data_IF_745714013118
#
_entry.id   IF_745714013118
#
_cell.length_a   1.000
_cell.length_b   1.000
_cell.length_c   1.000
_cell.angle_alpha   90.00
_cell.angle_beta   90.00
_cell.angle_gamma   90.00
#
_symmetry.space_group_name_H-M   'P 1'
#
loop_
_entity.id
_entity.type
_entity.pdbx_description
1 polymer ?
#
# COMPACT_ATOMS: atom_id res chain seq x y z
N UNK A 1 10.59 -6.88 -25.10
CA UNK A 1 9.81 -6.50 -25.52
C UNK A 1 9.01 -7.43 -27.47
N UNK A 2 9.81 -7.32 -28.19
CA UNK A 2 9.87 -7.84 -29.33
C UNK A 2 9.27 -9.07 -29.50
N UNK A 3 9.45 -10.00 -28.48
CA UNK A 3 9.26 -11.52 -28.44
C UNK A 3 7.38 -11.69 -28.47
N UNK A 4 7.24 -10.55 -27.54
CA UNK A 4 5.68 -10.96 -27.32
C UNK A 4 4.72 -10.45 -28.84
N UNK A 5 5.20 -9.54 -28.87
CA UNK A 5 4.61 -8.85 -30.36
C UNK A 5 4.74 -9.52 -31.16
N UNK A 6 5.24 -10.68 -31.21
CA UNK A 6 5.96 -11.60 -32.34
C UNK A 6 4.68 -12.66 -31.97
N UNK A 7 4.51 -13.31 -30.93
CA UNK A 7 3.98 -14.25 -30.84
C UNK A 7 2.02 -13.86 -30.81
N UNK A 8 2.48 -13.20 -30.53
CA UNK A 8 0.62 -12.10 -30.77
C UNK A 8 0.26 -11.87 -31.92
N UNK A 9 1.26 -11.66 -32.56
CA UNK A 9 1.23 -11.35 -34.41
C UNK A 9 0.87 -12.17 -35.27
N UNK A 10 1.51 -13.44 -34.69
CA UNK A 10 0.98 -14.89 -35.31
C UNK A 10 -0.68 -15.46 -35.35
N UNK A 11 -1.50 -14.55 -34.86
CA UNK A 11 -3.26 -15.05 -34.46
C UNK A 11 -3.49 -14.67 -35.79
N UNK A 12 -4.21 -15.62 -36.92
CA UNK A 12 -4.87 -14.95 -37.74
C UNK A 12 -6.18 -14.87 -37.21
N UNK A 13 -7.12 -13.33 -38.14
CA UNK A 13 -8.61 -13.01 -37.73
C UNK A 13 -9.15 -14.04 -37.76
N UNK A 14 -9.02 -15.42 -37.74
CA UNK A 14 -9.76 -16.22 -37.36
C UNK A 14 -9.03 -17.48 -37.16
N UNK A 15 -8.73 -17.49 -35.42
CA UNK A 15 -8.07 -18.55 -35.03
C UNK A 15 -8.87 -20.04 -34.92
N UNK A 16 -8.26 -21.15 -35.07
CA UNK A 16 -8.77 -22.07 -34.26
C UNK A 16 -8.67 -22.33 -33.26
N UNK A 17 -9.45 -23.24 -32.25
CA UNK A 17 -8.73 -23.71 -31.05
C UNK A 17 -7.62 -24.32 -30.82
N UNK A 18 -6.89 -24.58 -31.70
CA UNK A 18 -5.64 -25.84 -31.69
C UNK A 18 -4.50 -24.25 -31.92
N UNK A 19 -4.60 -23.14 -32.82
CA UNK A 19 -3.85 -21.98 -32.91
C UNK A 19 -3.95 -21.45 -31.71
N UNK A 20 -4.95 -21.16 -31.02
CA UNK A 20 -5.42 -20.42 -29.25
C UNK A 20 -4.53 -21.46 -28.76
N UNK A 21 -4.37 -22.46 -28.84
CA UNK A 21 -3.71 -23.54 -27.45
C UNK A 21 -2.35 -23.31 -27.55
N UNK A 22 -2.03 -23.06 -28.96
CA UNK A 22 -0.41 -23.31 -29.55
C UNK A 22 0.21 -21.70 -28.92
N UNK A 23 -0.31 -20.84 -28.94
CA UNK A 23 0.01 -19.58 -28.96
C UNK A 23 -0.35 -19.46 -27.11
N UNK A 24 -1.24 -19.86 -26.76
CA UNK A 24 -0.98 -19.90 -24.84
C UNK A 24 0.19 -20.89 -24.09
N UNK A 25 0.60 -21.53 -24.96
CA UNK A 25 1.36 -22.15 -24.80
C UNK A 25 3.00 -21.39 -24.94
N UNK A 26 3.28 -20.98 -26.27
CA UNK A 26 4.11 -20.05 -26.37
C UNK A 26 4.24 -18.77 -25.39
N UNK A 27 3.36 -18.48 -25.01
CA UNK A 27 3.00 -17.23 -23.90
C UNK A 27 3.31 -17.88 -22.62
N UNK A 28 2.86 -19.10 -22.30
CA UNK A 28 3.16 -19.33 -20.69
C UNK A 28 4.74 -19.81 -20.67
N UNK A 29 5.46 -20.21 -21.78
CA UNK A 29 7.02 -20.42 -21.76
C UNK A 29 7.47 -18.92 -21.40
N UNK A 30 7.34 -18.49 -22.07
CA UNK A 30 7.69 -16.71 -22.21
C UNK A 30 7.52 -16.15 -20.87
N UNK A 31 6.10 -16.43 -20.03
CA UNK A 31 6.10 -15.94 -18.84
C UNK A 31 7.06 -16.66 -17.98
N UNK A 32 7.38 -18.08 -17.93
CA UNK A 32 7.89 -18.43 -16.78
C UNK A 32 9.44 -17.63 -17.14
N UNK A 33 9.77 -17.86 -18.47
CA UNK A 33 11.47 -17.30 -18.04
C UNK A 33 11.98 -16.52 -17.90
N UNK A 34 10.71 -15.13 -18.20
CA UNK A 34 10.59 -13.72 -17.62
C UNK A 34 10.28 -13.58 -15.98
N UNK A 35 9.77 -14.87 -15.45
CA UNK A 35 9.91 -15.11 -13.80
C UNK A 35 10.97 -15.87 -13.21
N UNK A 36 11.53 -16.55 -14.26
CA UNK A 36 12.87 -17.04 -13.55
C UNK A 36 14.15 -16.01 -13.89
N UNK A 37 14.31 -15.68 -14.64
CA UNK A 37 15.09 -14.55 -14.79
C UNK A 37 14.61 -13.47 -13.64
N UNK A 38 13.69 -12.93 -13.63
CA UNK A 38 13.25 -12.05 -12.13
C UNK A 38 13.69 -12.54 -10.87
N UNK A 39 13.22 -13.88 -10.81
CA UNK A 39 13.68 -14.66 -9.63
C UNK A 39 14.88 -14.74 -9.15
N UNK A 40 15.86 -14.81 -10.31
CA UNK A 40 17.58 -15.28 -10.60
C UNK A 40 17.96 -13.89 -9.56
N UNK A 41 17.33 -12.27 -10.31
CA UNK A 41 17.99 -11.62 -10.43
C UNK A 41 17.38 -10.93 -8.49
N UNK A 42 16.38 -11.27 -7.81
CA UNK A 42 16.28 -11.36 -6.46
C UNK A 42 16.79 -11.90 -5.87
N UNK A 43 16.94 -12.92 -6.15
CA UNK A 43 17.94 -13.83 -5.03
C UNK A 43 19.29 -13.46 -5.37
N UNK A 44 20.06 -12.76 -6.45
CA UNK A 44 21.04 -12.31 -6.25
C UNK A 44 21.08 -11.09 -5.79
N UNK A 45 20.08 -10.27 -5.56
CA UNK A 45 20.12 -8.74 -5.26
C UNK A 45 19.78 -9.08 -3.31
N UNK A 46 19.54 -10.07 -2.96
CA UNK A 46 19.46 -10.40 -1.79
C UNK A 46 20.66 -11.10 -0.62
N UNK A 47 21.31 -11.72 -1.86
CA UNK A 47 23.01 -12.30 -1.50
C UNK A 47 24.07 -10.65 -1.04
N UNK A 48 23.43 -10.34 -1.79
CA UNK A 48 24.39 -8.77 -2.15
C UNK A 48 24.70 -7.77 -1.20
N UNK A 49 23.09 -7.77 -0.22
CA UNK A 49 22.72 -6.83 0.50
C UNK A 49 23.13 -7.41 2.07
N UNK A 50 23.94 -8.42 1.97
CA UNK A 50 24.21 -8.99 2.83
C UNK A 50 25.97 -8.67 3.91
N UNK A 51 26.40 -7.89 3.13
CA UNK A 51 28.07 -7.56 3.13
C UNK A 51 28.78 -6.55 3.62
N UNK A 52 27.89 -5.64 3.55
CA UNK A 52 28.54 -4.18 4.48
C UNK A 52 28.41 -4.06 6.06
N UNK A 53 29.12 -4.44 6.58
CA UNK A 53 29.50 -4.61 7.86
C UNK A 53 29.65 -3.20 8.35
N UNK A 54 28.92 -2.96 9.62
CA UNK A 54 30.08 -2.19 10.89
C UNK A 54 29.05 -2.44 12.31
N UNK A 55 29.36 -3.11 12.76
CA UNK A 55 29.00 -3.31 14.61
C UNK A 55 29.61 -2.56 15.37
N UNK A 56 29.24 -1.43 15.99
CA UNK A 56 29.84 -0.17 16.72
C UNK A 56 29.42 -1.21 18.01
N UNK A 57 29.98 -1.69 18.58
CA UNK A 57 29.92 -1.85 19.85
C UNK A 57 29.12 -0.72 20.82
N UNK A 58 27.92 -1.28 21.27
CA UNK A 58 26.79 -0.06 22.10
C UNK A 58 26.97 -0.49 23.24
N UNK A 59 27.82 -0.16 24.40
CA UNK A 59 28.07 -0.28 25.44
C UNK A 59 27.80 0.71 26.50
N UNK A 60 27.50 1.05 28.19
CA UNK A 60 27.06 1.38 29.14
C UNK A 60 25.62 1.65 28.83
N UNK A 61 24.60 1.30 29.35
CA UNK A 61 24.80 0.68 30.83
C UNK A 61 23.37 2.31 31.42
N UNK A 62 22.12 1.75 32.55
CA UNK A 62 21.45 2.27 32.84
C UNK A 62 21.89 3.03 34.52
N UNK A 63 21.60 3.98 34.84
CA UNK A 63 21.61 4.55 36.01
C UNK A 63 20.25 5.39 36.76
N UNK A 64 19.78 4.84 37.72
CA UNK A 64 18.22 5.04 38.27
C UNK A 64 19.37 6.56 39.18
N UNK A 65 18.25 7.90 39.59
CA UNK A 65 17.94 8.45 40.34
C UNK A 65 16.92 9.75 40.10
N UNK A 66 16.04 9.48 40.91
CA UNK A 66 15.63 9.67 41.70
C UNK A 66 14.85 11.55 40.85
N UNK A 67 13.51 11.54 42.05
CA UNK A 67 12.36 12.85 41.94
C UNK A 67 13.31 14.33 42.87
N UNK A 68 12.61 15.29 42.34
CA UNK A 68 12.44 16.55 43.12
C UNK A 68 11.00 17.06 41.89
N UNK A 69 10.28 18.32 42.62
CA UNK A 69 9.10 18.56 42.53
C UNK A 69 8.99 20.18 41.77
N UNK A 70 7.87 20.28 41.62
CA UNK A 70 7.23 21.24 41.44
C UNK A 70 7.12 22.74 42.34
N UNK A 71 6.60 23.53 41.97
CA UNK A 71 5.68 24.54 41.07
C UNK A 71 6.04 26.06 40.72
N UNK A 72 5.73 26.38 39.51
CA UNK A 72 5.10 28.04 39.52
C UNK A 72 4.21 27.91 38.92
N UNK A 73 3.00 29.13 39.32
CA UNK A 73 1.42 29.09 38.55
C UNK A 73 1.68 30.57 38.23
N UNK A 74 1.07 31.02 36.95
CA UNK A 74 -0.28 31.86 36.38
C UNK A 74 -0.28 31.29 34.37
N UNK A 75 -1.66 31.85 34.51
CA UNK A 75 -2.60 33.16 34.35
C UNK A 75 -2.34 33.95 33.48
N UNK A 76 -3.08 34.24 32.27
CA UNK A 76 -4.21 34.24 32.05
C UNK A 76 -4.76 34.21 30.58
N UNK A 77 -6.07 33.42 30.17
CA UNK A 77 -7.05 33.98 29.60
C UNK A 77 -6.69 34.61 28.31
N UNK A 78 -6.62 34.81 27.57
CA UNK A 78 -8.71 33.98 26.44
C UNK A 78 -8.16 33.80 24.93
N UNK A 79 -9.52 34.49 24.21
CA UNK A 79 -11.00 34.36 23.94
C UNK A 79 -11.33 34.51 22.33
N UNK A 80 -11.63 33.86 21.52
CA UNK A 80 -13.00 32.60 21.97
C UNK A 80 -13.13 32.28 19.84
N UNK A 81 -13.43 31.36 19.27
CA UNK A 81 -14.00 29.96 19.49
C UNK A 81 -15.19 29.96 18.06
N UNK A 82 -15.01 29.17 17.40
CA UNK A 82 -16.10 28.44 16.43
C UNK A 82 -15.39 27.57 15.60
N UNK A 83 -15.85 26.47 15.12
CA UNK A 83 -16.60 25.38 15.77
C UNK A 83 -16.10 24.47 15.88
N UNK A 84 -16.15 23.26 17.24
CA UNK A 84 -16.09 21.79 17.28
C UNK A 84 -17.33 21.23 17.70
N UNK A 85 -17.19 20.30 16.20
CA UNK A 85 -18.24 19.08 16.73
C UNK A 85 -17.44 17.77 17.47
N UNK A 86 -17.61 18.01 18.87
CA UNK A 86 -17.35 16.64 19.55
C UNK A 86 -18.52 15.61 19.28
N UNK A 87 -17.86 14.66 18.90
CA UNK A 87 -18.39 13.12 19.19
C UNK A 87 -17.92 12.29 20.03
N UNK A 88 -18.01 11.47 21.29
CA UNK A 88 -17.59 11.01 22.37
C UNK A 88 -17.28 9.13 21.37
N UNK A 89 -16.24 8.88 21.45
CA UNK A 89 -16.15 7.64 21.65
C UNK A 89 -15.14 6.75 20.35
N UNK A 90 -13.83 6.25 20.77
CA UNK A 90 -13.08 5.76 20.24
C UNK A 90 -11.96 6.30 19.79
N UNK A 91 -10.99 5.21 19.89
CA UNK A 91 -9.29 5.82 19.88
C UNK A 91 -8.94 6.60 17.99
N UNK A 92 -7.79 7.20 18.71
CA UNK A 92 -7.72 7.80 17.34
C UNK A 92 -6.25 7.26 16.72
N UNK A 93 -6.74 6.33 15.50
CA UNK A 93 -5.68 5.26 14.71
C UNK A 93 -6.04 5.09 12.98
N UNK A 94 -7.33 6.01 13.06
CA UNK A 94 -7.52 6.11 11.51
C UNK A 94 -6.94 7.76 11.21
N UNK A 95 -5.83 7.04 10.23
CA UNK A 95 -4.89 8.41 9.34
C UNK A 95 -6.56 9.25 8.38
N UNK A 96 -6.39 10.86 8.50
CA UNK A 96 -7.55 11.31 8.10
C UNK A 96 -7.56 10.90 6.60
N UNK A 97 -9.40 10.95 6.17
CA UNK A 97 -9.31 10.25 4.49
C UNK A 97 -9.17 10.81 3.75
N UNK A 98 -9.14 12.45 4.14
CA UNK A 98 -8.19 13.37 2.43
C UNK A 98 -7.21 12.92 3.03
N UNK A 99 -6.28 12.59 3.79
CA UNK A 99 -4.40 12.29 3.47
C UNK A 99 -4.65 11.16 2.34
N UNK A 100 -5.50 10.13 3.10
CA UNK A 100 -5.29 9.17 2.58
C UNK A 100 -6.15 9.23 0.66
N UNK A 101 -7.13 10.20 0.52
CA UNK A 101 -7.75 10.66 -1.08
C UNK A 101 -6.03 11.36 -2.01
N UNK A 102 -5.66 11.75 -0.94
CA UNK A 102 -4.62 12.59 -1.12
C UNK A 102 -2.98 11.89 -1.66
N UNK A 103 -2.91 10.79 -1.23
CA UNK A 103 -2.58 9.85 -1.16
C UNK A 103 -2.58 8.58 -2.64
N UNK A 104 -3.51 8.59 -2.61
CA UNK A 104 -4.23 7.63 -3.37
C UNK A 104 -5.18 8.00 -4.48
N UNK A 105 -5.06 8.82 -5.11
CA UNK A 105 -5.92 9.52 -6.52
C UNK A 105 -6.73 8.78 -7.01
N UNK A 106 -6.29 7.27 -7.55
CA UNK A 106 -7.10 6.36 -8.01
C UNK A 106 -8.55 5.91 -7.52
N UNK A 107 -8.15 5.99 -6.26
CA UNK A 107 -9.53 4.94 -5.48
C UNK A 107 -10.79 5.56 -6.05
N UNK A 108 -10.38 6.95 -6.33
CA UNK A 108 -11.89 8.18 -6.66
C UNK A 108 -12.63 7.96 -7.70
N UNK A 109 -12.24 7.30 -8.51
CA UNK A 109 -12.64 6.57 -9.63
C UNK A 109 -13.60 5.30 -9.40
N UNK A 110 -13.61 4.66 -8.42
CA UNK A 110 -14.42 3.81 -8.00
C UNK A 110 -15.52 3.93 -6.78
N UNK A 111 -15.34 5.68 -6.39
CA UNK A 111 -16.39 6.28 -5.28
C UNK A 111 -17.60 6.30 -6.43
N UNK A 112 -18.89 6.59 -5.46
CA UNK A 112 -19.98 6.80 -6.56
C UNK A 112 -20.04 8.37 -7.02
N UNK A 113 -20.21 8.38 -8.44
CA UNK A 113 -19.85 9.69 -9.38
C UNK A 113 -18.62 10.10 -8.96
N UNK A 114 -17.70 9.02 -9.07
CA UNK A 114 -16.69 9.52 -9.13
C UNK A 114 -15.48 10.47 -8.34
N UNK A 115 -16.33 10.38 -7.21
CA UNK A 115 -16.01 10.69 -5.95
C UNK A 115 -16.00 9.92 -4.40
N UNK A 116 -15.21 10.38 -3.79
CA UNK A 116 -15.66 9.70 -1.96
C UNK A 116 -15.65 10.43 -0.97
N UNK A 117 -16.28 10.83 -0.23
CA UNK A 117 -16.96 12.22 0.70
C UNK A 117 -16.51 11.13 1.90
N UNK A 118 -16.27 10.20 2.26
CA UNK A 118 -16.91 9.05 3.30
C UNK A 118 -15.83 7.62 3.18
N UNK A 119 -15.38 7.45 4.81
CA UNK A 119 -15.24 6.17 5.00
C UNK A 119 -15.85 4.76 4.46
N UNK A 120 -17.31 5.34 4.36
CA UNK A 120 -18.37 4.12 3.58
C UNK A 120 -18.40 4.55 2.17
N UNK A 121 -17.73 5.58 1.79
CA UNK A 121 -17.57 5.08 -0.04
C UNK A 121 -16.13 4.17 -0.16
N UNK A 122 -15.28 4.71 1.05
CA UNK A 122 -13.61 4.27 0.38
C UNK A 122 -14.12 2.72 0.92
N UNK A 123 -14.62 2.51 1.35
CA UNK A 123 -15.08 0.95 1.95
C UNK A 123 -15.84 0.48 0.78
N UNK A 124 -16.61 1.08 0.49
CA UNK A 124 -17.32 0.08 -0.94
C UNK A 124 -16.28 0.22 -2.10
N UNK A 125 -15.80 1.47 -2.04
CA UNK A 125 -14.48 1.41 -3.64
C UNK A 125 -13.57 0.28 -3.33
N UNK A 126 -13.27 0.03 -2.01
CA UNK A 126 -12.15 -1.01 -1.92
C UNK A 126 -12.43 -2.56 -2.06
N UNK A 127 -13.64 -3.05 -2.29
CA UNK A 127 -14.46 -3.99 -2.23
C UNK A 127 -14.53 -4.72 -3.84
N UNK A 128 -14.79 -3.15 -4.38
CA UNK A 128 -14.82 -3.16 -6.21
C UNK A 128 -13.14 -3.52 -6.46
N UNK A 129 -12.29 -2.62 -6.19
CA UNK A 129 -10.97 -3.23 -6.41
C UNK A 129 -10.33 -4.05 -5.93
N UNK A 130 -10.78 -4.90 -4.68
CA UNK A 130 -10.58 -6.16 -4.36
C UNK A 130 -11.06 -7.23 -5.70
N UNK A 131 -12.01 -6.92 -6.18
CA UNK A 131 -12.04 -7.94 -7.38
C UNK A 131 -11.58 -7.65 -8.17
N UNK A 132 -11.08 -6.21 -8.63
CA UNK A 132 -10.32 -5.90 -9.87
C UNK A 132 -8.65 -6.22 -9.60
N UNK A 133 -8.40 -6.24 -8.91
CA UNK A 133 -6.41 -7.03 -8.55
C UNK A 133 -6.66 -8.12 -8.09
N UNK A 134 -7.69 -8.66 -7.80
CA UNK A 134 -7.41 -10.53 -7.93
C UNK A 134 -7.45 -11.00 -6.59
N UNK A 135 -7.94 -9.89 -5.47
CA UNK A 135 -7.95 -10.62 -4.19
C UNK A 135 -9.04 -11.40 -3.54
N UNK A 136 -9.03 -12.58 -3.01
CA UNK A 136 -9.99 -13.09 -2.56
C UNK A 136 -10.84 -12.78 -1.60
N UNK A 137 -11.92 -12.89 -1.22
CA UNK A 137 -12.54 -12.12 -0.07
C UNK A 137 -11.82 -12.32 1.09
N UNK A 138 -11.18 -13.67 1.43
CA UNK A 138 -11.18 -14.20 2.55
C UNK A 138 -10.00 -13.35 2.57
N UNK A 139 -8.45 -13.00 1.69
CA UNK A 139 -8.08 -12.43 2.39
C UNK A 139 -7.86 -10.72 2.34
N UNK A 140 -8.93 -10.21 1.98
CA UNK A 140 -9.35 -8.75 2.69
C UNK A 140 -10.19 -9.03 4.22
N UNK A 141 -10.92 -10.08 4.29
CA UNK A 141 -11.80 -9.89 5.26
C UNK A 141 -10.28 -9.83 6.63
N UNK A 142 -8.91 -11.20 6.43
CA UNK A 142 -8.19 -11.53 7.07
C UNK A 142 -7.67 -9.91 7.40
N UNK A 143 -7.57 -9.18 6.38
CA UNK A 143 -7.08 -7.60 6.59
C UNK A 143 -7.85 -6.60 7.54
N UNK A 144 -9.36 -6.85 7.13
CA UNK A 144 -10.39 -6.20 8.29
C UNK A 144 -10.45 -6.68 9.40
N UNK A 145 -9.70 -7.93 9.64
CA UNK A 145 -10.17 -8.39 10.84
C UNK A 145 -9.26 -7.58 11.92
N UNK A 146 -7.73 -7.74 11.14
CA UNK A 146 -6.49 -7.36 12.16
C UNK A 146 -6.20 -5.79 11.78
N UNK A 147 -6.65 -5.18 10.82
CA UNK A 147 -6.33 -3.80 10.58
C UNK A 147 -7.47 -3.00 10.98
N UNK A 148 -8.34 -2.99 11.60
CA UNK A 148 -9.63 -2.70 11.52
C UNK A 148 -10.01 -2.14 9.76
N UNK A 149 -11.40 -2.15 9.08
CA UNK A 149 -12.04 -1.94 8.19
C UNK A 149 -11.80 -1.22 7.25
N UNK A 150 -11.53 0.46 8.07
CA UNK A 150 -10.74 1.89 7.41
C UNK A 150 -9.58 1.23 7.26
N UNK A 151 -8.54 1.06 8.26
CA UNK A 151 -7.30 0.61 7.72
C UNK A 151 -7.17 -0.52 6.23
N UNK A 152 -7.68 -0.98 6.03
CA UNK A 152 -8.30 -2.30 5.10
C UNK A 152 -8.45 -1.46 3.96
N UNK A 153 -9.48 -0.53 3.79
CA UNK A 153 -9.50 -0.02 2.73
C UNK A 153 -8.63 1.42 2.24
N UNK A 154 -8.50 1.53 3.55
CA UNK A 154 -7.31 2.63 3.16
C UNK A 154 -5.55 2.09 2.35
N UNK A 155 -5.38 0.96 2.84
CA UNK A 155 -4.13 -0.48 2.45
C UNK A 155 -4.85 -0.91 0.89
N UNK A 156 -5.77 -1.11 0.22
CA UNK A 156 -6.31 -1.25 -0.61
C UNK A 156 -6.34 -0.70 -1.64
N UNK A 157 -6.70 0.75 -1.52
CA UNK A 157 -6.34 2.29 -1.94
C UNK A 157 -4.82 2.24 -2.53
N UNK A 158 -3.47 2.30 -1.28
CA UNK A 158 -2.64 1.99 -1.34
C UNK A 158 -1.85 0.96 -2.67
N UNK A 159 -2.54 -0.23 -2.37
CA UNK A 159 -2.81 -1.40 -3.40
C UNK A 159 -2.73 -1.04 -5.09
N UNK A 160 -3.66 -0.49 -5.31
CA UNK A 160 -4.03 0.29 -6.22
C UNK A 160 -3.64 1.10 -6.96
N UNK A 161 -2.98 2.38 -6.33
CA UNK A 161 -1.66 3.37 -6.40
C UNK A 161 -0.68 2.98 -6.78
N UNK A 162 -0.66 1.33 -6.79
CA UNK A 162 0.64 0.63 -6.98
C UNK A 162 0.50 -0.29 -7.52
N UNK A 163 -0.50 -0.71 -8.27
CA UNK A 163 -0.68 -2.40 -9.01
C UNK A 163 0.08 -2.64 -10.30
N UNK A 164 0.46 -1.48 -10.68
CA UNK A 164 1.82 -1.53 -12.08
C UNK A 164 3.16 -1.93 -11.46
N UNK A 165 3.32 -2.00 -10.33
CA UNK A 165 4.31 -2.38 -9.43
C UNK A 165 4.06 -3.70 -8.48
N UNK A 166 3.11 -4.34 -8.21
CA UNK A 166 3.00 -5.20 -7.46
C UNK A 166 2.66 -7.06 -8.41
N UNK A 167 3.73 -7.69 -8.64
CA UNK A 167 3.11 -8.74 -9.06
C UNK A 167 1.62 -10.01 -8.56
N UNK A 168 1.31 -9.15 -7.22
CA UNK A 168 0.02 -10.16 -6.64
C UNK A 168 -0.48 -9.66 -5.61
N UNK A 169 -1.52 -8.33 -5.95
CA UNK A 169 -2.34 -7.71 -4.98
C UNK A 169 -2.67 -8.29 -3.67
N UNK A 170 -3.27 -9.48 -4.02
CA UNK A 170 -3.51 -10.69 -2.67
C UNK A 170 -2.58 -11.02 -2.01
N UNK A 171 -1.57 -11.61 -2.41
CA UNK A 171 0.05 -12.06 -1.37
C UNK A 171 0.15 -10.92 -1.46
N UNK A 172 0.98 -9.28 -1.47
CA UNK A 172 1.06 -8.42 -0.74
C UNK A 172 0.60 -8.01 0.63
N UNK A 173 -1.08 -8.35 0.62
CA UNK A 173 -2.10 -8.13 1.37
C UNK A 173 -2.02 -8.60 2.68
N UNK A 174 -2.15 -10.00 2.05
CA UNK A 174 -1.43 -11.03 2.95
C UNK A 174 -0.24 -10.56 3.86
N UNK A 175 1.37 -10.46 3.17
CA UNK A 175 1.62 -10.09 3.81
C UNK A 175 2.40 -8.94 4.53
N UNK A 176 1.45 -7.77 4.19
CA UNK A 176 1.03 -6.76 5.01
C UNK A 176 0.07 -6.99 6.47
N UNK A 177 -1.43 -8.01 6.21
CA UNK A 177 -1.57 -8.08 7.16
C UNK A 177 -1.11 -9.11 8.88
N UNK A 178 -0.36 -10.01 8.02
CA UNK A 178 0.41 -10.51 8.85
C UNK A 178 1.50 -9.31 9.65
N UNK A 179 2.23 -8.80 9.09
CA UNK A 179 2.73 -7.59 9.57
C UNK A 179 2.37 -7.08 10.51
N UNK A 180 1.18 -6.54 10.55
CA UNK A 180 -0.20 -5.80 11.36
C UNK A 180 -0.18 -6.85 12.63
N UNK A 181 -0.51 -7.99 12.48
CA UNK A 181 -0.41 -8.83 13.65
C UNK A 181 0.53 -8.82 14.37
N UNK A 182 2.29 -8.81 13.90
CA UNK A 182 2.97 -8.85 14.86
C UNK A 182 3.65 -7.22 15.32
N UNK A 183 2.48 -5.93 14.91
CA UNK A 183 2.71 -4.99 14.93
C UNK A 183 3.87 -4.21 14.50
N UNK A 184 4.53 -5.03 13.23
CA UNK A 184 5.41 -4.11 12.66
C UNK A 184 5.10 -3.75 11.84
N UNK A 185 3.74 -3.57 11.37
CA UNK A 185 3.36 -2.63 10.04
C UNK A 185 2.63 -0.74 10.68
N UNK A 186 2.95 -0.47 9.66
CA UNK A 186 2.32 1.11 10.11
C UNK A 186 2.07 1.68 8.47
N UNK A 187 1.01 2.35 8.29
CA UNK A 187 0.15 3.00 7.41
C UNK A 187 0.87 4.35 7.18
N UNK A 188 1.25 4.98 7.93
CA UNK A 188 2.27 5.87 7.85
C UNK A 188 3.53 6.60 7.26
N UNK A 189 4.25 5.21 7.02
CA UNK A 189 5.46 5.07 5.99
C UNK A 189 4.95 5.04 4.76
N UNK A 190 3.65 4.24 4.71
CA UNK A 190 3.44 3.49 3.03
C UNK A 190 2.44 5.14 2.24
N UNK A 191 1.82 5.78 3.13
CA UNK A 191 0.65 6.96 2.70
C UNK A 191 2.34 8.14 2.21
N UNK A 192 3.36 8.25 3.09
CA UNK A 192 3.94 9.20 3.10
C UNK A 192 4.99 8.87 1.86
N UNK A 193 5.28 7.47 1.57
CA UNK A 193 5.87 7.21 0.20
C UNK A 193 4.66 7.67 -0.69
N UNK A 194 3.75 7.04 -0.99
CA UNK A 194 3.00 7.70 -2.02
C UNK A 194 2.68 8.96 -2.78
N UNK A 195 2.59 9.99 -1.03
CA UNK A 195 2.61 11.29 -1.55
C UNK A 195 3.94 11.88 -1.69
N UNK A 196 5.08 11.21 -1.84
CA UNK A 196 6.46 11.86 -2.86
C UNK A 196 6.14 11.19 -3.99
N UNK A 197 5.70 10.16 -4.47
CA UNK A 197 5.42 10.02 -6.04
C UNK A 197 4.32 10.67 -6.58
N UNK A 198 3.32 10.67 -5.91
CA UNK A 198 2.12 12.05 -6.74
C UNK A 198 2.65 13.19 -5.84
N UNK A 199 3.13 13.76 -5.12
CA UNK A 199 3.35 15.19 -4.57
C UNK A 199 4.79 15.60 -5.38
N UNK A 200 4.97 15.11 -6.23
CA UNK A 200 6.01 15.67 -7.43
C UNK A 200 5.43 16.34 -8.61
N UNK A 201 5.18 17.58 -8.76
CA UNK A 201 4.73 18.19 -9.73
C UNK A 201 6.08 18.78 -10.21
N UNK A 202 5.68 18.71 -11.89
CA UNK A 202 7.27 19.27 -12.58
C UNK A 202 7.35 20.64 -12.30
N UNK A 203 8.40 20.53 -11.73
CA UNK A 203 9.20 21.82 -11.79
C UNK A 203 9.93 22.35 -13.33
N UNK A 204 9.07 22.91 -14.22
CA UNK A 204 8.76 23.69 -15.22
C UNK A 204 10.31 25.01 -14.93
N UNK A 205 11.24 24.48 -15.23
CA UNK A 205 12.38 25.53 -15.17
C UNK A 205 12.47 26.38 -16.42
N UNK A 206 12.22 27.56 -16.63
CA UNK A 206 12.08 28.78 -17.41
C UNK A 206 12.68 28.25 -18.90
#
# INVERSE_FOLDING_TARGET
MLIFRDIIGRLPRAATIDDVAHVLDELTMLREEVLNRLKMRIKMNKLRANESQIERHIQNSNPESISDLEPALEKEQGAKSSQAMKLPGEPIKAFPLGMVLQACPEISNYGRGGSIGSWRELMSAAVVVRSMLGVSPSAYQDACDILGPENAAAVMACILERAGHINSAGAYLRDLTRKAERGEFSMGPMLMALMRLNGAPSREAS
#
